data_IF_426043808708
#
_entry.id   IF_426043808708
#
_cell.length_a   1.000
_cell.length_b   1.000
_cell.length_c   1.000
_cell.angle_alpha   90.00
_cell.angle_beta   90.00
_cell.angle_gamma   90.00
#
_symmetry.space_group_name_H-M   'P 1'
#
loop_
_entity.id
_entity.type
_entity.pdbx_description
1 polymer ?
#
# COMPACT_ATOMS: atom_id res chain seq x y z
N UNK A 1 -1.23 18.48 2.17
CA UNK A 1 -2.20 17.58 2.37
C UNK A 1 -1.65 16.19 2.11
N UNK A 2 -2.04 15.59 3.30
CA UNK A 2 -1.80 14.90 3.40
C UNK A 2 -2.06 13.84 2.39
N UNK A 3 -0.64 13.02 2.26
CA UNK A 3 -0.80 11.34 1.56
C UNK A 3 -1.17 10.61 2.86
N UNK A 4 -2.59 9.94 2.31
CA UNK A 4 -3.05 8.70 3.22
C UNK A 4 -2.79 7.54 2.81
N UNK A 5 -2.12 7.09 1.88
CA UNK A 5 -1.85 6.09 1.42
C UNK A 5 -0.35 6.11 0.56
N UNK A 6 0.57 4.87 0.52
CA UNK A 6 1.72 4.77 -0.47
C UNK A 6 0.90 5.10 -1.75
N UNK A 7 1.61 6.09 -2.26
CA UNK A 7 1.41 5.76 -4.12
C UNK A 7 2.69 5.23 -4.94
N UNK A 8 2.38 5.41 -6.15
CA UNK A 8 3.14 4.84 -6.94
C UNK A 8 3.49 5.08 -8.44
N UNK A 9 4.43 4.99 -8.99
CA UNK A 9 4.48 5.51 -10.59
C UNK A 9 3.97 4.19 -11.49
N UNK A 10 3.57 4.91 -12.82
CA UNK A 10 3.00 3.58 -13.57
C UNK A 10 4.15 2.83 -13.53
N UNK A 11 3.45 0.83 -13.51
CA UNK A 11 4.11 0.05 -13.90
C UNK A 11 5.47 0.03 -12.80
N UNK A 12 5.19 0.87 -11.80
CA UNK A 12 6.50 0.43 -10.51
C UNK A 12 5.99 0.47 -8.99
N UNK A 13 6.76 -0.35 -8.55
CA UNK A 13 6.10 -0.97 -6.88
C UNK A 13 6.73 -0.38 -5.63
N UNK A 14 8.04 0.53 -6.69
CA UNK A 14 9.09 1.13 -5.46
C UNK A 14 8.35 2.53 -4.43
N UNK A 15 8.95 2.30 -3.54
CA UNK A 15 8.72 2.54 -2.94
C UNK A 15 9.27 4.42 -2.21
N UNK A 16 8.86 5.81 -2.52
CA UNK A 16 9.45 6.45 -2.29
C UNK A 16 9.76 7.25 -1.29
N UNK A 17 10.59 8.46 -0.92
CA UNK A 17 11.02 8.58 0.56
C UNK A 17 9.40 9.01 1.23
N UNK A 18 8.60 9.92 0.61
CA UNK A 18 7.59 10.53 1.21
C UNK A 18 6.78 9.25 1.45
N UNK A 19 6.55 8.30 0.72
CA UNK A 19 5.93 7.05 1.26
C UNK A 19 6.46 5.96 2.46
N UNK A 20 8.29 6.18 2.44
CA UNK A 20 8.61 5.53 3.94
C UNK A 20 8.78 6.51 4.62
N UNK A 21 8.22 8.27 4.88
CA UNK A 21 8.23 8.69 5.96
C UNK A 21 6.96 8.25 6.62
N UNK A 22 5.52 8.29 5.91
CA UNK A 22 4.70 8.06 6.10
C UNK A 22 4.63 6.69 6.89
N UNK A 23 4.70 5.46 5.79
CA UNK A 23 5.14 4.45 6.69
C UNK A 23 5.71 4.76 8.19
N UNK A 24 6.71 5.10 8.40
CA UNK A 24 7.47 5.06 9.58
C UNK A 24 6.39 5.73 10.57
N UNK A 25 5.53 6.68 10.21
CA UNK A 25 4.76 7.47 11.21
C UNK A 25 3.82 6.15 11.56
N UNK A 26 3.10 5.65 10.70
CA UNK A 26 2.03 4.80 10.77
C UNK A 26 3.26 3.21 12.13
N UNK A 27 4.04 3.03 11.58
CA UNK A 27 4.69 1.60 12.58
C UNK A 27 5.05 2.18 13.85
N UNK A 28 5.19 3.34 13.60
CA UNK A 28 5.46 4.22 15.13
C UNK A 28 4.26 4.06 16.24
N UNK A 29 2.98 3.99 15.35
CA UNK A 29 1.43 4.30 16.07
C UNK A 29 1.12 3.00 16.37
N UNK A 30 1.57 1.99 15.12
CA UNK A 30 1.51 0.43 15.54
C UNK A 30 2.15 -0.45 16.84
N UNK A 31 3.36 0.88 16.99
CA UNK A 31 4.30 -0.58 17.75
C UNK A 31 4.33 0.84 19.07
N UNK A 32 3.99 1.78 19.15
CA UNK A 32 4.10 2.71 20.82
C UNK A 32 2.93 3.48 20.98
N UNK A 33 2.09 3.71 19.95
CA UNK A 33 0.87 4.49 20.04
C UNK A 33 -0.38 3.50 19.58
N UNK A 34 -1.01 4.66 20.04
CA UNK A 34 -2.59 4.10 20.16
C UNK A 34 -3.22 2.86 19.54
N UNK A 35 -2.56 2.37 18.26
CA UNK A 35 -2.91 1.76 17.88
C UNK A 35 -1.96 0.12 17.86
N UNK A 36 -1.17 0.18 19.12
CA UNK A 36 -0.22 -0.87 19.99
C UNK A 36 -1.31 -2.16 19.58
N UNK A 37 -0.22 -3.20 18.77
CA UNK A 37 -1.16 -4.39 19.12
C UNK A 37 -1.87 -4.99 17.77
N UNK A 38 -2.25 -3.78 17.34
CA UNK A 38 -3.36 -3.75 16.04
C UNK A 38 -2.37 -4.44 14.96
N UNK A 39 -3.40 -4.92 14.20
CA UNK A 39 -3.13 -5.99 12.72
C UNK A 39 -3.64 -4.96 11.66
N UNK A 40 -3.03 -4.96 10.70
CA UNK A 40 -3.40 -3.73 9.09
C UNK A 40 -3.67 -4.70 8.29
N UNK A 41 -3.98 -4.20 7.30
CA UNK A 41 -4.06 -5.19 5.94
C UNK A 41 -4.04 -4.07 4.64
N UNK A 42 -3.07 -4.43 4.18
CA UNK A 42 -2.78 -4.00 3.33
C UNK A 42 -3.10 -4.37 1.59
N UNK A 43 -3.81 -3.82 0.80
CA UNK A 43 -4.21 -3.74 -0.06
C UNK A 43 -3.71 -3.00 -1.32
N UNK A 44 -3.10 -3.65 -2.17
CA UNK A 44 -2.53 -3.65 -3.27
C UNK A 44 -3.21 -3.20 -4.68
N UNK A 45 -3.07 -1.94 -5.16
CA UNK A 45 -3.64 -1.77 -5.87
C UNK A 45 -3.34 -0.99 -7.31
N UNK A 46 -3.58 -0.99 -8.67
CA UNK A 46 -3.38 -0.59 -10.01
C UNK A 46 -3.89 0.38 -10.69
N UNK A 47 -3.85 1.01 -11.50
CA UNK A 47 -4.64 1.93 -12.75
C UNK A 47 -5.20 0.74 -13.75
N UNK A 48 -6.27 1.40 -14.03
CA UNK A 48 -6.91 0.24 -15.04
C UNK A 48 -6.34 -0.10 -16.78
N UNK A 49 -4.72 0.45 -16.81
CA UNK A 49 -3.77 0.34 -17.95
C UNK A 49 -3.77 -1.21 -18.26
N UNK A 50 -3.48 -1.64 -18.58
CA UNK A 50 -2.87 -2.99 -19.43
C UNK A 50 -4.01 -4.05 -18.98
N UNK A 51 -3.33 -5.18 -18.78
CA UNK A 51 -4.17 -6.90 -18.33
C UNK A 51 -4.55 -7.08 -16.95
N UNK A 52 -5.47 -7.39 -16.95
CA UNK A 52 -5.99 -7.36 -15.31
C UNK A 52 -5.21 -8.18 -14.42
N UNK A 53 -4.88 -9.41 -15.46
CA UNK A 53 -3.70 -10.58 -14.34
C UNK A 53 -2.47 -9.37 -14.08
N UNK A 54 -2.06 -8.81 -14.89
CA UNK A 54 -0.67 -8.45 -14.85
C UNK A 54 -0.91 -7.46 -13.68
N UNK A 55 -1.87 -6.41 -13.67
CA UNK A 55 -2.12 -5.57 -12.64
C UNK A 55 -2.47 -6.16 -11.08
N UNK A 56 -3.04 -7.33 -11.61
CA UNK A 56 -3.13 -8.14 -10.13
C UNK A 56 -2.00 -8.54 -9.33
N UNK A 57 -0.88 -9.11 -10.21
CA UNK A 57 0.32 -9.35 -9.96
C UNK A 57 1.03 -7.80 -9.24
N UNK A 58 0.58 -6.71 -10.00
CA UNK A 58 1.74 -5.58 -10.03
C UNK A 58 1.42 -5.15 -8.13
N UNK A 59 -0.78 -5.55 -7.79
CA UNK A 59 -0.57 -4.36 -6.97
C UNK A 59 -0.37 -5.52 -5.74
N UNK A 60 -0.02 -7.05 -5.76
CA UNK A 60 0.24 -7.86 -4.93
C UNK A 60 2.19 -7.44 -4.81
N UNK A 61 2.61 -6.75 -5.49
CA UNK A 61 3.84 -7.02 -5.27
C UNK A 61 4.16 -5.27 -4.70
N UNK A 62 2.73 -4.53 -4.61
CA UNK A 62 3.19 -3.10 -4.16
C UNK A 62 2.73 -3.28 -2.70
N UNK A 63 1.96 -4.25 -2.36
CA UNK A 63 1.52 -4.27 -1.15
C UNK A 63 2.83 -5.24 -0.79
N UNK A 64 3.74 -6.13 -1.15
CA UNK A 64 4.52 -7.04 -0.68
C UNK A 64 5.58 -6.08 -0.22
N UNK A 65 5.87 -5.22 -1.18
CA UNK A 65 7.60 -4.41 -0.65
C UNK A 65 6.77 -2.55 0.35
N UNK A 66 5.49 -2.97 0.76
CA UNK A 66 4.78 -2.12 1.63
C UNK A 66 5.38 -2.80 3.08
N UNK A 67 4.74 -4.02 2.87
CA UNK A 67 4.80 -5.05 4.13
C UNK A 67 6.41 -5.29 4.73
N UNK A 68 7.12 -5.42 3.51
CA UNK A 68 8.48 -5.63 3.90
C UNK A 68 9.16 -4.32 4.53
N UNK A 69 8.65 -2.98 4.17
CA UNK A 69 9.34 -2.14 4.88
C UNK A 69 9.01 -2.08 6.19
N UNK A 70 7.69 -2.51 6.09
CA UNK A 70 7.10 -1.90 7.88
C UNK A 70 7.49 -2.97 8.60
N UNK A 71 7.87 -4.35 8.00
CA UNK A 71 8.65 -5.21 8.97
C UNK A 71 9.88 -5.25 9.50
N UNK A 72 10.57 -4.47 8.49
CA UNK A 72 12.08 -3.77 9.14
C UNK A 72 11.52 -2.85 9.99
N UNK A 73 10.90 -2.30 9.86
CA UNK A 73 10.49 -1.09 10.75
C UNK A 73 9.85 -1.72 12.70
N UNK A 74 9.90 -3.45 12.23
CA UNK A 74 9.61 -3.73 13.64
C UNK A 74 8.08 -4.33 13.84
N UNK A 75 7.40 -4.32 12.94
CA UNK A 75 6.02 -4.93 13.17
C UNK A 75 5.91 -6.50 12.66
N UNK A 76 5.57 -6.82 13.58
CA UNK A 76 5.41 -8.66 13.45
C UNK A 76 4.83 -8.90 11.98
N UNK A 77 6.07 -9.92 11.27
CA UNK A 77 4.94 -10.51 10.15
C UNK A 77 3.35 -10.83 10.10
N UNK A 78 2.80 -11.33 11.44
CA UNK A 78 1.48 -11.93 11.04
C UNK A 78 0.56 -10.88 11.52
N UNK A 79 0.95 -9.37 11.90
CA UNK A 79 0.21 -8.39 11.85
C UNK A 79 0.14 -7.42 10.92
N UNK A 80 0.68 -7.83 9.47
CA UNK A 80 0.72 -7.14 8.44
C UNK A 80 -0.05 -8.26 7.29
N UNK A 81 -0.91 -8.14 6.73
CA UNK A 81 -2.46 -9.10 6.16
C UNK A 81 -2.28 -8.65 4.68
N UNK A 82 -1.53 -9.35 3.60
CA UNK A 82 -1.01 -8.59 2.36
C UNK A 82 -2.24 -9.29 1.40
N UNK A 83 -3.21 -8.03 0.76
CA UNK A 83 -3.77 -8.85 -0.58
C UNK A 83 -3.56 -7.66 -1.54
N UNK A 84 -4.05 -8.08 -2.84
CA UNK A 84 -3.94 -7.23 -4.11
C UNK A 84 -5.37 -7.22 -4.41
N UNK A 85 -6.25 -5.70 -4.84
CA UNK A 85 -7.11 -5.86 -5.70
C UNK A 85 -7.41 -5.51 -7.14
N UNK A 86 -5.71 -5.30 -7.66
CA UNK A 86 -5.01 -4.60 -9.18
C UNK A 86 -6.16 -3.86 -9.49
N UNK A 87 -6.46 -3.73 -10.39
CA UNK A 87 -7.57 -2.29 -10.92
C UNK A 87 -8.96 -3.17 -10.68
N UNK A 88 -9.27 -3.64 -9.79
CA UNK A 88 -10.94 -4.05 -9.66
C UNK A 88 -11.61 -2.80 -9.34
N UNK A 89 -10.83 -2.50 -8.51
CA UNK A 89 -11.98 -0.89 -8.21
C UNK A 89 -11.08 0.34 -8.61
N UNK A 90 -10.44 0.20 -9.49
CA UNK A 90 -9.97 1.75 -10.25
C UNK A 90 -10.97 2.52 -10.81
N UNK A 91 -10.90 3.54 -10.81
CA UNK A 91 -11.67 5.01 -11.56
C UNK A 91 -10.80 5.90 -12.37
N UNK A 92 -9.70 5.84 -12.42
CA UNK A 92 -9.27 6.23 -13.17
C UNK A 92 -9.42 6.67 -14.35
N UNK A 93 -9.49 7.77 -15.25
CA UNK A 93 -9.58 7.67 -17.08
C UNK A 93 -8.53 8.91 -17.57
N UNK A 94 -7.25 9.51 -16.82
CA UNK A 94 -6.59 9.80 -17.34
C UNK A 94 -5.12 9.87 -16.12
N UNK A 95 -4.36 10.48 -16.66
CA UNK A 95 -3.11 10.42 -15.99
C UNK A 95 -3.22 11.11 -14.07
N UNK A 96 -4.18 12.39 -14.23
CA UNK A 96 -4.12 12.72 -12.49
C UNK A 96 -5.25 11.86 -12.21
N UNK A 97 -6.19 11.02 -12.30
CA UNK A 97 -6.96 10.14 -11.95
C UNK A 97 -6.39 8.69 -12.11
N UNK A 98 -5.76 8.47 -12.78
CA UNK A 98 -4.74 6.85 -12.70
C UNK A 98 -3.70 7.04 -11.90
N UNK A 99 -3.47 7.98 -11.34
CA UNK A 99 -2.38 8.32 -10.29
C UNK A 99 -3.09 7.96 -8.45
N UNK A 100 -4.04 8.46 -8.30
CA UNK A 100 -5.18 7.52 -7.82
C UNK A 100 -5.60 6.31 -7.27
N UNK A 101 -5.39 5.89 -8.26
CA UNK A 101 -5.63 4.28 -8.40
C UNK A 101 -4.08 3.18 -7.59
N UNK A 102 -3.04 3.96 -8.44
CA UNK A 102 -2.03 3.39 -7.57
C UNK A 102 -1.39 3.77 -6.66
N UNK A 103 -2.02 2.51 -5.54
CA UNK A 103 -1.73 2.97 -4.33
C UNK A 103 -1.62 1.42 -3.46
N UNK A 104 -1.33 1.92 -2.05
CA UNK A 104 -1.58 0.76 -1.52
C UNK A 104 -2.68 1.28 -0.26
N UNK A 105 -3.45 0.17 0.29
CA UNK A 105 -4.18 1.15 1.26
C UNK A 105 -3.80 0.49 2.43
N UNK A 106 -3.92 1.27 3.54
CA UNK A 106 -3.80 0.36 4.42
C UNK A 106 -4.79 0.74 5.83
N UNK A 107 -5.48 -0.77 6.29
CA UNK A 107 -6.53 -0.41 6.72
C UNK A 107 -6.44 -1.45 7.99
N UNK A 108 -7.20 -1.05 9.17
CA UNK A 108 -7.32 -1.73 10.10
C UNK A 108 -8.26 -3.05 10.09
N UNK A 109 -7.16 -4.06 10.77
CA UNK A 109 -7.71 -5.59 10.47
C UNK A 109 -9.14 -6.17 11.41
N UNK A 110 -9.73 -6.47 11.84
CA UNK A 110 -10.89 -6.79 13.00
C UNK A 110 -10.41 -7.98 13.52
#
# INVERSE_FOLDING_TARGET
DGKSAPSFEFDSAALGQDDREMLGQIAKCLTEGALKGRSVRLVGRADPRGEQEYNMALGAKRSSNVKQYMTSLGIGDARLLQTSRGELDAKGTDEDTWRLDRRVDIELAK
#
